data_IF_996325998232
#
_entry.id   IF_996325998232
#
_cell.length_a   1.000
_cell.length_b   1.000
_cell.length_c   1.000
_cell.angle_alpha   90.00
_cell.angle_beta   90.00
_cell.angle_gamma   90.00
#
_symmetry.space_group_name_H-M   'P 1'
#
loop_
_entity.id
_entity.type
_entity.pdbx_description
1 polymer ?
#
# COMPACT_ATOMS: atom_id res chain seq x y z
N UNK A 1 32.41 17.04 60.38
CA UNK A 1 32.49 16.20 58.63
C UNK A 1 30.91 15.73 58.59
N UNK A 2 30.42 16.40 57.65
CA UNK A 2 28.92 15.80 57.94
C UNK A 2 28.50 14.96 56.48
N UNK A 3 27.59 13.46 56.70
CA UNK A 3 27.83 13.01 55.15
C UNK A 3 26.69 13.74 54.60
N UNK A 4 27.15 13.87 53.38
CA UNK A 4 26.03 14.34 52.04
C UNK A 4 25.35 13.22 52.01
N UNK A 5 24.16 12.85 52.40
CA UNK A 5 22.79 11.84 52.22
C UNK A 5 22.20 12.08 50.55
N UNK A 6 23.07 11.79 49.74
CA UNK A 6 22.36 11.97 48.57
C UNK A 6 20.88 11.19 48.08
N UNK A 7 19.79 11.55 48.00
CA UNK A 7 18.39 10.98 47.95
C UNK A 7 18.51 10.43 45.92
N UNK A 8 18.15 8.81 46.40
CA UNK A 8 17.59 8.18 45.08
C UNK A 8 17.12 9.30 44.29
N UNK A 9 17.09 9.36 43.17
CA UNK A 9 16.24 9.96 41.84
C UNK A 9 14.40 8.89 41.53
N UNK A 10 14.02 9.45 42.01
CA UNK A 10 12.53 8.41 41.78
C UNK A 10 12.24 7.79 40.28
N UNK A 11 12.03 6.83 39.80
CA UNK A 11 12.18 6.37 38.51
C UNK A 11 11.25 6.71 38.00
N UNK A 12 10.57 7.83 36.62
CA UNK A 12 9.15 7.63 36.07
C UNK A 12 8.65 6.24 35.67
N UNK A 13 7.76 5.81 35.49
CA UNK A 13 7.18 5.17 34.73
C UNK A 13 6.40 5.28 33.79
N UNK A 14 6.26 6.43 32.90
CA UNK A 14 5.49 6.85 31.90
C UNK A 14 6.05 6.90 31.26
N UNK A 15 5.36 6.38 30.15
CA UNK A 15 5.56 6.41 28.37
C UNK A 15 5.77 5.07 27.43
N UNK A 16 5.57 3.79 27.84
CA UNK A 16 5.07 3.39 26.61
C UNK A 16 3.92 3.08 26.29
N UNK A 17 3.50 4.52 25.20
CA UNK A 17 2.66 4.37 24.30
C UNK A 17 2.64 3.44 23.26
N UNK A 18 1.75 2.66 23.74
CA UNK A 18 1.56 1.78 22.46
C UNK A 18 1.29 2.15 20.84
N UNK A 19 1.95 2.42 19.98
CA UNK A 19 1.23 2.53 19.03
C UNK A 19 0.32 2.92 18.72
N UNK A 20 -0.76 4.02 18.45
CA UNK A 20 -2.02 3.99 17.94
C UNK A 20 -1.78 3.28 16.21
N UNK A 21 -2.56 1.65 16.29
CA UNK A 21 -3.15 1.56 15.42
C UNK A 21 -4.04 2.33 14.11
N UNK A 22 -2.86 2.73 13.07
CA UNK A 22 -3.74 3.57 11.95
C UNK A 22 -5.13 2.60 11.59
N UNK A 23 -6.03 4.02 11.65
CA UNK A 23 -7.46 3.72 11.26
C UNK A 23 -6.84 2.89 9.94
N UNK A 24 -7.94 2.22 9.69
CA UNK A 24 -8.25 1.65 8.21
C UNK A 24 -8.05 2.30 7.55
N UNK A 25 -6.81 2.69 6.32
CA UNK A 25 -6.71 3.45 5.41
C UNK A 25 -7.22 2.86 4.15
N UNK A 26 -9.12 2.89 4.16
CA UNK A 26 -9.80 2.06 2.98
C UNK A 26 -8.79 2.50 1.28
N UNK A 27 -8.36 1.41 0.85
CA UNK A 27 -7.58 1.56 -0.34
C UNK A 27 -8.19 1.42 -1.44
N UNK A 28 -8.09 2.87 -2.38
CA UNK A 28 -8.97 2.56 -3.58
C UNK A 28 -7.76 1.92 -4.58
N UNK A 29 -8.75 1.11 -5.57
CA UNK A 29 -8.29 -0.13 -6.73
C UNK A 29 -8.60 0.66 -7.54
N UNK A 30 -7.38 0.68 -8.52
CA UNK A 30 -7.26 0.93 -9.98
C UNK A 30 -6.92 0.05 -10.90
N UNK A 31 -6.92 0.13 -12.11
CA UNK A 31 -6.43 -0.60 -13.34
C UNK A 31 -4.88 -0.10 -13.53
N UNK A 32 -3.95 -0.65 -13.55
CA UNK A 32 -2.67 -0.96 -13.80
C UNK A 32 -2.64 -2.01 -15.14
N UNK A 33 -1.69 -1.65 -16.40
CA UNK A 33 -1.22 -2.25 -17.28
C UNK A 33 0.25 -2.43 -17.03
N UNK A 34 0.05 -4.05 -17.32
CA UNK A 34 1.83 -4.52 -17.27
C UNK A 34 2.19 -4.33 -18.55
N UNK A 35 3.77 -4.39 -19.04
CA UNK A 35 4.13 -4.18 -20.15
C UNK A 35 4.39 -5.57 -20.75
N UNK A 36 4.45 -5.55 -22.34
CA UNK A 36 4.61 -6.90 -22.83
C UNK A 36 6.19 -7.09 -22.64
N UNK A 37 6.53 -8.57 -22.67
CA UNK A 37 7.52 -8.84 -22.52
C UNK A 37 7.39 -10.05 -23.75
N UNK A 38 8.12 -9.95 -25.08
CA UNK A 38 8.18 -10.76 -25.73
C UNK A 38 6.87 -11.45 -26.28
N UNK A 39 6.86 -12.60 -26.19
CA UNK A 39 5.19 -13.43 -26.54
C UNK A 39 4.22 -13.30 -25.82
N UNK A 40 4.68 -12.55 -24.49
CA UNK A 40 3.06 -12.06 -23.54
C UNK A 40 2.48 -10.88 -23.64
N UNK A 41 1.73 -11.37 -24.28
CA UNK A 41 0.98 -10.35 -24.24
C UNK A 41 0.60 -9.27 -22.95
N UNK A 42 0.44 -7.74 -22.98
CA UNK A 42 0.27 -6.60 -21.89
C UNK A 42 -1.08 -6.95 -20.95
N UNK A 43 -1.28 -7.44 -19.70
CA UNK A 43 -2.77 -7.45 -19.05
C UNK A 43 -2.87 -6.10 -18.12
N UNK A 44 -4.65 -6.21 -17.95
CA UNK A 44 -4.89 -5.27 -16.84
C UNK A 44 -4.85 -6.13 -15.42
N UNK A 45 -4.37 -5.56 -14.50
CA UNK A 45 -3.91 -5.86 -12.86
C UNK A 45 -4.42 -4.71 -12.08
N UNK A 46 -5.21 -5.15 -10.99
CA UNK A 46 -5.66 -4.79 -9.79
C UNK A 46 -4.28 -4.11 -9.09
N UNK A 47 -4.35 -2.62 -8.98
CA UNK A 47 -3.97 -1.77 -8.00
C UNK A 47 -4.58 -1.10 -6.41
N UNK A 48 -4.19 -1.66 -5.34
CA UNK A 48 -4.69 -0.99 -4.56
C UNK A 48 -3.42 0.04 -3.75
N UNK A 49 -4.18 0.67 -3.92
CA UNK A 49 -3.41 2.52 -3.52
C UNK A 49 -3.64 2.95 -1.83
N UNK A 50 -3.09 3.29 -0.95
CA UNK A 50 -3.17 3.59 0.13
C UNK A 50 -3.20 5.38 -0.19
N UNK A 51 -3.04 5.72 -1.40
CA UNK A 51 -3.19 7.28 -1.58
C UNK A 51 -4.13 7.66 -2.45
N UNK A 52 -5.20 9.18 -2.21
CA UNK A 52 -5.67 9.20 -3.32
C UNK A 52 -5.35 9.01 -5.05
N UNK A 53 -6.01 8.82 -5.90
CA UNK A 53 -5.53 8.63 -7.25
C UNK A 53 -4.74 9.78 -7.94
N UNK A 54 -5.72 10.69 -7.80
CA UNK A 54 -5.08 11.66 -7.90
C UNK A 54 -3.53 12.37 -8.03
N UNK A 55 -3.10 11.64 -6.35
CA UNK A 55 -1.73 11.83 -6.09
C UNK A 55 -0.45 10.70 -6.57
N UNK A 56 -1.29 10.06 -7.25
CA UNK A 56 -0.49 8.66 -8.25
C UNK A 56 0.17 9.67 -9.39
N UNK A 57 1.22 9.54 -9.81
CA UNK A 57 1.93 9.76 -11.13
C UNK A 57 1.93 9.10 -12.34
N UNK A 58 1.62 7.54 -12.18
CA UNK A 58 1.22 6.77 -12.91
C UNK A 58 2.00 5.85 -13.51
N UNK A 59 3.36 5.76 -12.23
CA UNK A 59 4.29 4.77 -12.34
C UNK A 59 3.80 3.81 -12.15
N UNK A 60 4.90 2.30 -12.45
CA UNK A 60 4.51 1.36 -12.07
C UNK A 60 4.98 0.93 -10.94
N UNK A 61 3.57 0.22 -10.19
CA UNK A 61 3.22 -0.22 -8.82
C UNK A 61 3.20 -1.60 -9.08
N UNK A 62 3.49 -1.90 -7.47
CA UNK A 62 2.90 -3.33 -7.55
C UNK A 62 1.39 -3.63 -7.22
N UNK A 63 0.86 -4.92 -8.47
CA UNK A 63 -0.47 -5.26 -8.42
C UNK A 63 -1.12 -6.22 -7.34
N UNK A 64 -1.99 -6.32 -7.06
CA UNK A 64 -2.33 -7.31 -5.98
C UNK A 64 -2.27 -9.05 -6.20
N UNK A 65 -2.15 -9.09 -7.35
CA UNK A 65 -0.96 -10.45 -7.93
C UNK A 65 0.41 -10.74 -8.04
N UNK A 66 1.51 -9.47 -7.24
CA UNK A 66 2.47 -9.56 -7.23
C UNK A 66 3.39 -8.98 -8.27
N UNK A 67 2.62 -8.58 -9.88
CA UNK A 67 3.09 -7.77 -10.79
C UNK A 67 3.64 -6.28 -10.99
N UNK A 68 4.41 -6.14 -11.26
CA UNK A 68 4.69 -4.79 -11.54
C UNK A 68 4.09 -4.50 -13.33
N UNK A 69 3.09 -2.98 -12.54
CA UNK A 69 2.21 -2.61 -13.83
C UNK A 69 1.91 -1.11 -13.53
N UNK A 70 1.90 -0.88 -14.89
CA UNK A 70 1.82 1.01 -14.90
C UNK A 70 0.35 1.41 -14.62
N UNK A 71 0.27 1.94 -13.42
CA UNK A 71 -1.10 2.58 -12.77
C UNK A 71 -1.58 3.56 -14.25
N UNK A 72 -2.78 3.29 -14.61
CA UNK A 72 -3.87 3.85 -15.18
C UNK A 72 -4.79 4.46 -14.01
N UNK A 73 -4.32 6.08 -13.96
CA UNK A 73 -4.77 6.72 -12.75
C UNK A 73 -6.67 7.24 -13.01
N UNK A 74 -7.15 6.88 -14.44
CA UNK A 74 -8.54 7.54 -15.02
C UNK A 74 -9.12 6.18 -15.30
N UNK A 75 -8.52 4.54 -14.89
CA UNK A 75 -9.61 3.21 -14.97
C UNK A 75 -9.64 2.89 -14.07
N UNK A 76 -10.64 2.80 -13.33
CA UNK A 76 -11.09 1.89 -11.92
C UNK A 76 -10.69 0.46 -12.17
N UNK A 77 -10.73 0.02 -11.34
CA UNK A 77 -10.65 -1.39 -11.44
C UNK A 77 -12.20 -1.62 -10.36
N UNK A 78 -12.73 -2.96 -11.34
CA UNK A 78 -12.73 -3.80 -12.53
C UNK A 78 -12.59 -3.27 -13.67
N UNK A 79 -12.02 -2.91 -14.65
CA UNK A 79 -12.07 -2.56 -16.26
C UNK A 79 -12.80 -3.17 -17.04
N UNK A 80 -13.44 -2.29 -17.97
CA UNK A 80 -14.46 -3.31 -19.28
C UNK A 80 -13.22 -4.03 -20.13
N UNK A 81 -11.83 -4.05 -20.13
CA UNK A 81 -11.00 -4.74 -20.88
C UNK A 81 -11.13 -6.10 -20.93
N UNK A 82 -10.76 -6.87 -21.85
CA UNK A 82 -10.84 -8.26 -22.28
C UNK A 82 -9.83 -8.97 -21.64
N UNK A 83 -8.49 -8.25 -21.77
CA UNK A 83 -7.10 -8.66 -20.94
C UNK A 83 -6.80 -8.61 -19.93
N UNK A 84 -7.17 -9.12 -18.81
CA UNK A 84 -7.51 -8.60 -17.54
C UNK A 84 -6.45 -10.55 -17.58
N UNK A 85 -5.50 -9.91 -15.96
CA UNK A 85 -5.24 -10.69 -15.63
C UNK A 85 -6.22 -12.14 -14.42
N UNK A 86 -6.67 -13.04 -14.61
CA UNK A 86 -7.40 -14.02 -13.71
C UNK A 86 -7.16 -13.87 -12.32
N UNK A 87 -5.71 -13.97 -11.62
CA UNK A 87 -5.76 -13.61 -10.30
C UNK A 87 -6.19 -12.66 -9.51
N UNK A 88 -6.36 -11.11 -10.37
CA UNK A 88 -6.53 -9.98 -10.29
C UNK A 88 -7.92 -9.90 -10.09
N UNK A 89 -8.64 -10.72 -10.81
CA UNK A 89 -10.07 -11.05 -10.93
C UNK A 89 -10.48 -11.35 -9.77
N UNK A 90 -9.90 -12.66 -9.35
CA UNK A 90 -10.25 -13.80 -8.16
C UNK A 90 -9.95 -12.78 -6.58
N UNK A 91 -8.92 -11.86 -6.66
CA UNK A 91 -8.45 -11.48 -5.71
C UNK A 91 -9.65 -9.98 -5.49
N UNK A 92 -9.93 -9.51 -6.17
CA UNK A 92 -11.39 -8.34 -6.08
C UNK A 92 -12.96 -8.89 -6.55
N UNK A 93 -12.80 -10.16 -6.26
CA UNK A 93 -14.08 -10.50 -6.01
C UNK A 93 -15.07 -10.69 -4.73
#
# INVERSE_FOLDING_TARGET
>A
MPVLSRRPRAADPEGMSAPAVPASVTATVLAARSRPHGPTSALWHAVALHRPAAEVDGACELTLCGSLARVDREQPWPTPARDVCPACVVLTS
#
